data_IF_901371031256
#
_entry.id   IF_901371031256
#
_cell.length_a   1.000
_cell.length_b   1.000
_cell.length_c   1.000
_cell.angle_alpha   90.00
_cell.angle_beta   90.00
_cell.angle_gamma   90.00
#
_symmetry.space_group_name_H-M   'P 1'
#
loop_
_entity.id
_entity.type
_entity.pdbx_description
1 polymer ?
#
# COMPACT_ATOMS: atom_id res chain seq x y z
N UNK A 1 -24.71 27.41 -29.43
CA UNK A 1 -24.58 26.31 -28.89
C UNK A 1 -25.67 24.90 -28.87
N UNK A 2 -25.84 24.43 -30.06
CA UNK A 2 -26.31 23.16 -29.84
C UNK A 2 -26.46 22.28 -28.25
N UNK A 3 -27.83 22.25 -27.90
CA UNK A 3 -27.98 21.55 -26.27
C UNK A 3 -27.55 20.07 -26.70
N UNK A 4 -27.18 19.45 -28.04
CA UNK A 4 -26.43 18.34 -28.13
C UNK A 4 -24.93 18.34 -27.76
N UNK A 5 -24.72 19.79 -27.98
CA UNK A 5 -23.67 19.88 -27.96
C UNK A 5 -22.76 20.46 -26.27
N UNK A 6 -23.53 20.84 -25.87
CA UNK A 6 -23.31 21.60 -23.85
C UNK A 6 -23.23 19.38 -23.35
N UNK A 7 -24.08 18.75 -23.86
CA UNK A 7 -24.19 17.49 -23.63
C UNK A 7 -22.89 16.51 -23.56
N UNK A 8 -22.75 16.50 -24.90
CA UNK A 8 -21.44 15.96 -25.25
C UNK A 8 -19.91 16.30 -24.40
N UNK A 9 -20.32 17.55 -24.43
CA UNK A 9 -19.31 18.39 -23.28
C UNK A 9 -19.28 18.18 -21.90
N UNK A 10 -20.37 18.26 -21.29
CA UNK A 10 -20.56 17.84 -20.05
C UNK A 10 -20.04 16.60 -19.81
N UNK A 11 -20.19 15.18 -20.91
CA UNK A 11 -20.25 13.55 -20.82
C UNK A 11 -18.96 13.95 -20.94
N UNK A 12 -17.80 14.39 -21.53
CA UNK A 12 -16.26 14.51 -21.55
C UNK A 12 -16.16 15.06 -20.57
N UNK A 13 -16.26 15.66 -19.82
CA UNK A 13 -15.93 16.58 -18.50
C UNK A 13 -16.03 15.70 -17.45
N UNK A 14 -16.93 14.61 -17.16
CA UNK A 14 -17.43 13.68 -16.27
C UNK A 14 -15.99 12.35 -16.54
N UNK A 15 -15.88 12.14 -17.89
CA UNK A 15 -15.10 11.27 -18.15
C UNK A 15 -13.84 11.53 -17.99
N UNK A 16 -13.34 12.59 -18.19
CA UNK A 16 -12.06 12.72 -18.02
C UNK A 16 -11.15 13.08 -16.31
N UNK A 17 -12.76 13.78 -15.28
CA UNK A 17 -12.32 13.83 -13.96
C UNK A 17 -12.26 11.98 -13.58
N UNK A 18 -13.39 11.27 -13.67
CA UNK A 18 -12.99 9.85 -13.78
C UNK A 18 -11.86 8.91 -13.76
N UNK A 19 -11.19 9.05 -14.75
CA UNK A 19 -9.74 9.20 -15.22
C UNK A 19 -8.68 9.22 -14.23
N UNK A 20 -8.90 10.34 -13.77
CA UNK A 20 -7.70 10.72 -12.64
C UNK A 20 -8.50 9.48 -11.09
N UNK A 21 -9.19 8.86 -10.84
CA UNK A 21 -9.65 7.98 -9.88
C UNK A 21 -9.59 6.72 -10.40
N UNK A 22 -9.20 6.48 -11.75
CA UNK A 22 -9.01 4.78 -12.53
C UNK A 22 -7.44 4.97 -12.20
N UNK A 23 -6.75 5.88 -12.52
CA UNK A 23 -5.02 5.34 -12.53
C UNK A 23 -4.63 5.50 -11.04
N UNK A 24 -5.42 5.67 -10.10
CA UNK A 24 -4.94 5.90 -8.71
C UNK A 24 -4.22 7.15 -8.17
N UNK A 25 -3.95 7.61 -8.95
CA UNK A 25 -2.24 9.07 -8.97
C UNK A 25 -2.67 9.48 -7.65
N UNK A 26 -3.84 10.03 -6.71
CA UNK A 26 -4.23 10.61 -5.64
C UNK A 26 -3.89 9.53 -4.86
N UNK A 27 -3.76 8.16 -4.94
CA UNK A 27 -3.78 7.41 -3.99
C UNK A 27 -2.62 6.79 -3.62
N UNK A 28 -1.81 6.87 -4.94
CA UNK A 28 -0.43 6.53 -4.90
C UNK A 28 0.42 7.99 -4.10
N UNK A 29 0.07 8.92 -4.27
CA UNK A 29 0.62 10.04 -3.85
C UNK A 29 0.20 9.72 -1.94
N UNK A 30 -0.23 9.62 -1.62
CA UNK A 30 -0.93 9.10 -0.34
C UNK A 30 0.25 7.31 0.19
N UNK A 31 -0.17 6.84 -0.81
CA UNK A 31 0.77 5.43 0.30
C UNK A 31 2.42 5.70 -0.24
N UNK A 32 2.63 6.62 -1.08
CA UNK A 32 3.89 6.87 -1.55
C UNK A 32 4.24 8.36 0.30
N UNK A 33 3.94 8.64 0.53
CA UNK A 33 4.18 9.47 2.16
C UNK A 33 3.86 8.79 2.95
N UNK A 34 2.97 7.62 3.03
CA UNK A 34 3.21 6.93 3.71
C UNK A 34 4.29 5.44 3.95
N UNK A 35 4.98 5.07 2.76
CA UNK A 35 6.06 4.83 2.47
C UNK A 35 7.05 5.20 3.00
N UNK A 36 7.49 6.46 2.91
CA UNK A 36 8.54 7.69 3.28
C UNK A 36 8.43 7.70 4.62
N UNK A 37 7.35 8.05 5.32
CA UNK A 37 7.63 7.93 6.44
C UNK A 37 7.60 6.47 7.37
N UNK A 38 7.28 5.35 6.41
CA UNK A 38 7.55 4.10 7.44
C UNK A 38 9.36 4.37 7.40
N UNK A 39 10.24 4.65 6.00
CA UNK A 39 11.38 4.49 5.92
C UNK A 39 12.26 5.53 7.58
N UNK A 40 11.73 6.83 7.27
CA UNK A 40 12.37 7.58 8.06
C UNK A 40 12.21 6.80 9.54
N UNK A 41 11.15 5.98 10.55
CA UNK A 41 11.17 5.52 11.18
C UNK A 41 12.62 4.26 11.29
N UNK A 42 12.18 3.33 9.98
CA UNK A 42 13.20 2.26 10.24
C UNK A 42 15.07 3.13 10.23
N UNK A 43 14.66 4.06 9.79
CA UNK A 43 16.28 4.82 9.42
C UNK A 43 16.32 5.69 10.77
N UNK A 44 15.51 5.05 12.13
CA UNK A 44 15.91 5.91 13.19
C UNK A 44 15.62 7.76 13.35
N UNK A 45 15.48 7.74 12.27
CA UNK A 45 14.98 9.55 12.47
C UNK A 45 13.27 10.18 13.07
N UNK A 46 14.08 10.74 13.45
CA UNK A 46 12.35 11.55 14.40
C UNK A 46 11.35 11.91 13.49
N UNK A 47 9.90 12.17 13.56
CA UNK A 47 9.01 12.33 13.09
C UNK A 47 8.69 13.80 12.46
N UNK A 48 9.06 14.51 13.15
CA UNK A 48 9.29 16.14 12.95
C UNK A 48 10.52 16.19 11.84
N UNK A 49 11.79 16.14 12.21
CA UNK A 49 12.68 16.24 10.88
C UNK A 49 12.34 15.28 9.58
N UNK A 50 11.95 14.38 9.91
CA UNK A 50 11.26 13.58 8.72
C UNK A 50 9.93 14.53 8.13
N UNK A 51 9.07 15.26 8.42
CA UNK A 51 8.20 15.96 8.05
C UNK A 51 9.17 17.15 7.36
N UNK A 52 9.68 17.90 7.99
CA UNK A 52 10.74 18.75 7.56
C UNK A 52 11.01 19.10 6.20
N UNK A 53 11.78 17.46 6.18
CA UNK A 53 12.50 16.69 4.82
C UNK A 53 11.67 16.76 3.98
N UNK A 54 10.35 16.25 4.08
CA UNK A 54 9.69 15.56 3.00
C UNK A 54 8.54 16.72 2.44
N UNK A 55 8.57 17.85 2.57
CA UNK A 55 7.62 18.91 2.76
C UNK A 55 6.58 19.63 1.69
N UNK A 56 6.86 18.58 0.75
CA UNK A 56 6.30 18.13 -0.49
C UNK A 56 5.58 17.30 -0.62
N UNK A 57 5.28 16.48 0.58
CA UNK A 57 4.26 15.03 1.10
C UNK A 57 3.66 15.32 2.53
N UNK A 58 1.79 14.90 2.20
CA UNK A 58 1.05 15.06 3.59
C UNK A 58 1.87 14.95 4.44
N UNK A 59 1.67 15.83 5.34
CA UNK A 59 2.35 15.26 7.09
C UNK A 59 1.73 14.48 7.23
N UNK A 60 0.37 14.34 7.87
CA UNK A 60 -0.41 13.45 8.01
C UNK A 60 -0.45 11.85 7.35
N UNK A 61 0.01 11.84 6.46
CA UNK A 61 0.31 10.42 5.68
C UNK A 61 1.70 9.99 5.79
N UNK A 62 2.88 11.09 5.86
CA UNK A 62 4.25 10.87 6.72
C UNK A 62 3.92 10.41 8.20
N UNK A 63 3.02 10.95 8.76
CA UNK A 63 3.11 10.32 10.20
C UNK A 63 2.25 9.10 10.36
N UNK A 64 1.05 8.55 9.89
CA UNK A 64 0.63 7.80 9.83
C UNK A 64 2.01 6.27 9.21
N UNK A 65 2.46 6.84 8.17
CA UNK A 65 3.60 5.47 7.99
C UNK A 65 4.63 5.11 8.96
N UNK A 66 4.94 6.81 9.84
CA UNK A 66 6.10 6.54 10.79
C UNK A 66 5.57 5.65 11.65
N UNK A 67 4.30 6.06 12.27
CA UNK A 67 3.35 5.52 12.97
C UNK A 67 3.23 3.83 12.86
N UNK A 68 3.26 3.21 11.73
CA UNK A 68 2.98 1.91 11.20
C UNK A 68 4.62 1.72 11.49
N UNK A 69 5.99 1.90 11.27
CA UNK A 69 6.90 1.64 11.33
C UNK A 69 7.29 0.98 12.86
N UNK A 70 6.73 2.17 13.81
CA UNK A 70 6.68 1.82 15.20
C UNK A 70 6.31 0.75 15.73
N UNK A 71 5.05 0.64 14.89
CA UNK A 71 4.36 -0.41 15.44
C UNK A 71 4.89 -1.67 15.19
N UNK A 72 5.55 -1.67 14.02
CA UNK A 72 5.93 -2.85 13.28
C UNK A 72 7.35 -3.33 14.79
N UNK A 73 7.79 -2.61 14.81
CA UNK A 73 8.92 -2.69 15.61
C UNK A 73 8.97 -3.17 17.15
N UNK A 74 7.76 -2.52 17.42
CA UNK A 74 7.33 -2.98 19.05
C UNK A 74 6.60 -4.50 19.03
N UNK A 75 5.54 -4.29 17.76
CA UNK A 75 5.32 -6.59 17.16
C UNK A 75 6.60 -7.22 17.21
N UNK A 76 7.88 -6.37 17.71
CA UNK A 76 8.87 -7.49 16.84
C UNK A 76 8.89 -8.03 15.69
N UNK A 77 8.04 -7.30 14.81
CA UNK A 77 7.93 -7.32 13.03
C UNK A 77 9.10 -7.20 12.58
N UNK A 78 9.68 -5.73 13.10
CA UNK A 78 10.79 -5.07 12.32
C UNK A 78 11.89 -5.01 13.50
N UNK A 79 13.09 -5.14 13.03
CA UNK A 79 14.50 -4.91 14.17
C UNK A 79 14.94 -3.36 13.81
N UNK A 80 14.37 -2.86 14.75
CA UNK A 80 14.92 -1.29 15.36
C UNK A 80 16.00 -0.94 14.86
N UNK A 81 17.13 -1.84 14.73
CA UNK A 81 18.39 -1.63 13.97
C UNK A 81 19.03 -1.49 12.68
N UNK A 82 17.82 -1.90 11.52
CA UNK A 82 17.99 -2.04 10.74
C UNK A 82 18.32 -1.22 10.15
N UNK A 83 18.28 0.51 10.08
CA UNK A 83 18.54 1.78 9.34
C UNK A 83 20.09 2.02 9.53
N UNK A 84 20.44 1.36 10.69
CA UNK A 84 21.75 1.87 11.47
C UNK A 84 22.83 1.25 10.92
N UNK A 85 23.14 0.00 10.21
CA UNK A 85 23.88 -1.09 10.02
C UNK A 85 24.22 -0.42 8.31
N UNK A 86 25.79 0.63 8.50
CA UNK A 86 26.27 0.94 7.29
C UNK A 86 26.49 0.07 5.81
N UNK A 87 26.52 -1.34 6.39
CA UNK A 87 26.92 -2.38 5.83
C UNK A 87 26.07 -3.50 4.69
N UNK A 88 24.61 -2.82 5.90
CA UNK A 88 23.40 -3.17 5.26
C UNK A 88 22.67 -2.18 3.61
N UNK A 89 23.54 -0.78 3.78
CA UNK A 89 22.79 0.19 2.93
C UNK A 89 23.68 -0.15 1.46
N UNK A 90 24.78 -0.77 1.26
CA UNK A 90 25.89 -0.97 0.20
C UNK A 90 24.90 -1.65 -1.14
N UNK A 91 24.12 -2.59 -0.59
CA UNK A 91 23.46 -3.92 -1.20
C UNK A 91 22.68 -3.19 -2.32
N UNK A 92 22.52 -2.28 -2.64
CA UNK A 92 21.21 -2.09 -4.06
C UNK A 92 22.49 -1.60 -5.29
N UNK A 93 22.29 -3.03 -5.64
CA UNK A 93 22.71 -2.47 -7.12
C UNK A 93 21.49 -1.40 -8.03
N UNK A 94 22.61 -0.37 -8.70
CA UNK A 94 21.64 0.16 -9.41
C UNK A 94 21.64 0.10 -10.71
N UNK A 95 20.69 -0.78 -10.78
CA UNK A 95 20.12 -1.69 -12.50
C UNK A 95 20.29 -0.24 -12.89
N UNK A 96 21.44 0.40 -13.77
CA UNK A 96 21.22 1.10 -15.11
C UNK A 96 20.78 0.23 -15.93
N UNK A 97 19.81 0.78 -16.75
CA UNK A 97 19.16 0.20 -18.24
C UNK A 97 20.18 -0.12 -19.41
N UNK A 98 20.46 -1.15 -19.46
CA UNK A 98 21.00 -1.58 -21.20
C UNK A 98 20.08 -3.04 -21.43
N UNK A 99 19.98 -2.79 -22.37
CA UNK A 99 19.08 -4.06 -23.18
C UNK A 99 20.16 -4.93 -23.49
N UNK A 100 19.41 -6.15 -23.62
CA UNK A 100 19.81 -7.49 -24.68
C UNK A 100 20.84 -8.20 -24.33
N UNK A 101 20.58 -9.70 -23.85
CA UNK A 101 20.22 -10.70 -24.41
C UNK A 101 19.16 -11.84 -23.91
N UNK A 102 18.67 -12.60 -25.24
CA UNK A 102 17.58 -13.19 -25.64
C UNK A 102 18.91 -14.81 -25.43
N UNK A 103 17.61 -16.13 -24.56
CA UNK A 103 18.63 -17.24 -25.10
C UNK A 103 19.15 -17.75 -23.72
N UNK A 104 19.21 -18.62 -23.29
CA UNK A 104 18.46 -20.21 -23.60
C UNK A 104 17.43 -20.64 -22.66
N UNK A 105 16.30 -20.78 -22.96
CA UNK A 105 15.39 -22.74 -23.14
C UNK A 105 16.11 -23.81 -22.19
N UNK A 106 15.78 -24.14 -21.13
CA UNK A 106 15.91 -25.52 -20.94
C UNK A 106 14.17 -25.68 -20.30
N UNK A 107 13.69 -26.90 -21.01
CA UNK A 107 12.77 -27.47 -20.68
C UNK A 107 13.08 -29.07 -20.86
N UNK A 108 12.68 -29.20 -19.18
CA UNK A 108 12.67 -31.15 -19.45
C UNK A 108 11.66 -30.98 -17.79
N UNK A 109 10.00 -31.08 -18.03
CA UNK A 109 9.17 -32.10 -18.69
C UNK A 109 9.30 -33.33 -18.13
N UNK A 110 8.72 -33.45 -16.59
CA UNK A 110 7.64 -34.78 -16.75
C UNK A 110 7.35 -34.23 -15.35
N UNK A 111 5.89 -34.27 -15.68
CA UNK A 111 4.38 -34.50 -14.85
C UNK A 111 4.47 -35.81 -14.15
N UNK A 112 3.58 -35.90 -12.95
CA UNK A 112 2.94 -36.38 -12.44
C UNK A 112 1.78 -36.09 -10.84
N UNK A 113 0.44 -35.56 -11.24
CA UNK A 113 0.14 -35.47 -10.02
C UNK A 113 -1.41 -36.67 -10.18
N UNK A 114 -2.15 -37.30 -9.82
CA UNK A 114 -2.79 -36.97 -8.21
C UNK A 114 -3.12 -37.93 -7.49
N UNK A 115 -3.47 -37.52 -6.01
CA UNK A 115 -4.35 -38.46 -5.11
C UNK A 115 -5.26 -37.76 -3.86
N UNK A 116 -5.98 -37.54 -3.93
CA UNK A 116 -6.95 -36.78 -3.19
C UNK A 116 -6.87 -37.78 -1.28
N UNK A 117 -7.61 -36.71 -0.79
CA UNK A 117 -8.60 -37.17 0.32
C UNK A 117 -8.37 -35.57 1.25
N UNK A 118 -9.28 -34.51 1.01
CA UNK A 118 -10.42 -34.09 1.63
C UNK A 118 -11.09 -34.40 3.10
N UNK A 119 -11.70 -33.37 3.80
CA UNK A 119 -12.49 -33.39 4.52
C UNK A 119 -11.93 -33.10 6.21
N UNK A 120 -12.42 -31.70 6.51
CA UNK A 120 -13.49 -31.33 6.79
C UNK A 120 -13.84 -31.11 8.59
N UNK A 121 -14.22 -29.75 9.13
CA UNK A 121 -14.99 -29.35 9.96
C UNK A 121 -15.23 -28.36 10.70
N UNK A 122 -15.26 -26.94 10.86
CA UNK A 122 -16.33 -26.54 10.17
C UNK A 122 -16.99 -26.13 12.04
N UNK A 123 -17.33 -24.96 12.64
CA UNK A 123 -17.73 -24.44 13.27
C UNK A 123 -17.34 -22.73 13.57
N UNK A 124 -18.48 -22.00 12.78
CA UNK A 124 -19.71 -21.93 12.56
C UNK A 124 -20.27 -20.58 13.98
N UNK A 125 -19.87 -19.65 13.48
CA UNK A 125 -21.58 -18.65 13.65
C UNK A 125 -21.86 -18.80 15.14
N UNK A 126 -21.33 -17.61 15.65
CA UNK A 126 -22.65 -16.50 16.65
C UNK A 126 -22.31 -15.41 17.03
N UNK A 127 -22.72 -14.00 15.99
CA UNK A 127 -23.37 -12.73 17.10
C UNK A 127 -24.34 -13.25 17.94
N UNK A 128 -24.32 -12.24 19.21
CA UNK A 128 -25.86 -11.92 19.07
C UNK A 128 -25.33 -10.27 19.36
N UNK A 129 -26.32 -9.69 18.50
CA UNK A 129 -26.57 -8.13 18.99
C UNK A 129 -27.81 -8.22 20.05
N UNK A 130 -27.88 -7.03 21.01
CA UNK A 130 -28.53 -6.71 21.81
C UNK A 130 -28.70 -5.24 21.41
N UNK A 131 -30.04 -5.13 20.82
CA UNK A 131 -30.40 -4.03 20.68
C UNK A 131 -31.57 -4.07 21.89
N UNK A 132 -31.39 -2.99 22.95
CA UNK A 132 -33.12 -2.18 23.36
C UNK A 132 -32.75 -1.55 24.65
N UNK A 133 -32.97 -0.28 23.81
CA UNK A 133 -33.77 0.62 23.93
C UNK A 133 -34.62 0.89 25.33
N UNK A 134 -34.33 2.28 25.54
CA UNK A 134 -35.39 3.06 26.48
C UNK A 134 -34.72 4.39 26.72
N UNK A 135 -34.98 5.32 25.56
CA UNK A 135 -35.92 6.66 26.53
C UNK A 135 -35.38 7.25 27.52
N UNK A 136 -35.02 8.70 27.79
CA UNK A 136 -36.15 9.69 27.61
C UNK A 136 -35.53 10.71 28.03
N UNK A 137 -35.81 11.78 27.68
CA UNK A 137 -35.81 13.09 27.24
C UNK A 137 -36.12 13.97 29.27
N UNK A 138 -35.07 15.20 29.37
CA UNK A 138 -35.30 15.90 30.67
C UNK A 138 -34.48 17.16 30.08
#
# INVERSE_FOLDING_TARGET
>A
MSPRHALVLLLLAVAVSGCDRITGAAEQKTKDAEAIGYACRVSTTAPADCIANNDTHSPTSLLAGWKAADQDILAKRLDPSMGTNPATAAHLPVAEAAASQVAATKTADAASAPTDTEAETAKDESVPASEKKSAQKH
#
